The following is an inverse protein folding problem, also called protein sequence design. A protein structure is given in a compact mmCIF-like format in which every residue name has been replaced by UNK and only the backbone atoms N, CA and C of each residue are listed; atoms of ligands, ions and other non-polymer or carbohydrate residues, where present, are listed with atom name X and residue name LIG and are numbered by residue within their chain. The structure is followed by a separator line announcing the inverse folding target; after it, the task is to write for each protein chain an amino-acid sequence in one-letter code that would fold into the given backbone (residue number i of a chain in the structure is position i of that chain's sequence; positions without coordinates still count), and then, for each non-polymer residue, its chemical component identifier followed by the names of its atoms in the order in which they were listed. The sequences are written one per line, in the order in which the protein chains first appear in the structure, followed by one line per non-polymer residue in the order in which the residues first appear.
data_IF_131956154910
#
_entry.id   IF_131956154910
#
_cell.length_a   1.000
_cell.length_b   1.000
_cell.length_c   1.000
_cell.angle_alpha   90.00
_cell.angle_beta   90.00
_cell.angle_gamma   90.00
#
_symmetry.space_group_name_H-M   'P 1'
#
loop_
_entity.id
_entity.type
_entity.pdbx_description
1 polymer ?
#
# COMPACT_ATOMS: atom_id res chain seq x y z
N UNK A 1 9.58 -6.30 11.72
CA UNK A 1 10.09 -6.15 10.56
C UNK A 1 9.61 -8.26 10.64
N UNK A 2 8.51 -8.35 9.90
CA UNK A 2 7.75 -9.56 9.68
C UNK A 2 8.79 -10.53 8.79
N UNK A 3 9.03 -12.08 9.71
CA UNK A 3 9.58 -12.70 9.07
C UNK A 3 9.50 -13.10 7.22
N UNK A 4 7.98 -13.24 6.88
CA UNK A 4 7.09 -13.45 6.21
C UNK A 4 7.50 -13.14 5.04
N UNK A 5 8.32 -11.56 4.67
CA UNK A 5 8.90 -10.91 3.60
C UNK A 5 10.30 -12.06 3.04
N UNK A 6 10.81 -12.39 4.08
CA UNK A 6 11.70 -13.69 3.58
C UNK A 6 11.67 -15.16 3.11
N UNK A 7 10.54 -15.92 2.92
CA UNK A 7 10.28 -16.63 2.89
C UNK A 7 9.53 -17.03 1.16
N UNK A 8 8.50 -15.64 0.95
CA UNK A 8 7.92 -15.13 0.05
C UNK A 8 8.56 -15.17 -1.38
N UNK A 9 8.07 -15.19 -2.42
CA UNK A 9 9.14 -14.78 -3.36
C UNK A 9 8.49 -13.17 -3.64
N UNK A 10 10.15 -12.76 -4.24
CA UNK A 10 9.87 -11.34 -4.41
C UNK A 10 8.98 -10.54 -4.60
N UNK A 11 8.34 -11.70 -5.70
CA UNK A 11 6.75 -10.69 -6.32
C UNK A 11 6.04 -10.79 -5.10
N UNK A 12 5.47 -11.61 -4.46
CA UNK A 12 4.55 -11.46 -3.20
C UNK A 12 5.30 -10.70 -2.24
N UNK A 13 6.26 -10.74 -1.33
CA UNK A 13 7.12 -9.85 -0.77
C UNK A 13 6.47 -8.44 -1.17
N UNK A 14 7.22 -8.20 -2.57
CA UNK A 14 6.91 -7.09 -3.20
C UNK A 14 5.07 -6.47 -2.70
N UNK A 15 4.21 -7.08 -3.03
CA UNK A 15 3.06 -7.02 -3.16
C UNK A 15 2.36 -6.90 -1.27
N UNK A 16 2.72 -7.51 -0.69
CA UNK A 16 2.32 -7.12 0.65
C UNK A 16 3.16 -6.56 1.04
N UNK A 17 4.29 -6.23 0.92
CA UNK A 17 4.59 -4.79 1.33
C UNK A 17 3.82 -3.19 0.59
N UNK A 18 3.62 -3.38 -0.11
CA UNK A 18 2.86 -2.40 -0.72
C UNK A 18 1.60 -2.21 0.11
N UNK A 19 0.80 -3.74 0.23
CA UNK A 19 -0.32 -3.35 0.82
C UNK A 19 -0.54 -2.65 2.14
N UNK A 20 0.77 -3.23 2.89
CA UNK A 20 0.75 -2.67 3.48
C UNK A 20 1.23 -1.22 4.27
N UNK A 21 2.05 -0.78 3.24
CA UNK A 21 2.44 0.98 2.73
C UNK A 21 1.27 1.66 3.41
N UNK A 22 -0.16 1.32 1.75
CA UNK A 22 -1.58 1.80 1.79
C UNK A 22 -2.00 1.84 2.98
N UNK A 23 -2.57 0.51 3.48
CA UNK A 23 -2.86 0.28 4.82
C UNK A 23 -2.36 1.66 5.55
N UNK A 24 -1.20 1.63 6.06
CA UNK A 24 -0.92 2.39 7.15
C UNK A 24 -0.87 3.99 6.38
N UNK A 25 -0.47 4.24 5.40
CA UNK A 25 -0.80 5.39 5.42
C UNK A 25 -2.36 6.01 5.28
N UNK A 26 -3.10 5.41 4.97
CA UNK A 26 -4.41 5.62 5.13
C UNK A 26 -4.87 6.02 6.33
N UNK A 27 -4.46 4.48 7.09
CA UNK A 27 -5.02 4.97 8.75
C UNK A 27 -4.07 5.99 9.09
N UNK A 28 -3.03 6.74 8.94
CA UNK A 28 -2.08 7.67 9.62
C UNK A 28 -2.71 9.30 9.08
N UNK A 29 -3.69 8.86 7.94
CA UNK A 29 -4.06 9.97 7.49
C UNK A 29 -6.11 9.96 7.25
N UNK A 30 -6.46 9.07 8.16
CA UNK A 30 -7.97 9.34 8.79
C UNK A 30 -8.81 8.61 7.17
N UNK A 31 -7.96 7.29 6.43
CA UNK A 31 -8.67 7.20 5.12
C UNK A 31 -9.07 8.41 4.27
N UNK A 32 -8.36 9.75 3.94
CA UNK A 32 -8.26 10.68 2.98
C UNK A 32 -7.20 10.11 2.06
N UNK A 33 -7.38 9.43 1.06
CA UNK A 33 -7.19 9.27 -0.11
C UNK A 33 -6.22 10.31 -0.74
N UNK A 34 -6.45 10.99 -0.19
CA UNK A 34 -5.92 12.84 -1.24
C UNK A 34 -4.15 12.98 -0.32
N UNK A 35 -4.39 12.77 0.41
CA UNK A 35 -3.54 12.93 1.92
C UNK A 35 -2.08 11.78 1.52
N UNK A 36 -2.91 9.94 1.82
CA UNK A 36 -2.46 9.20 1.71
C UNK A 36 -1.47 8.93 0.60
N UNK A 37 -1.98 9.44 -0.53
CA UNK A 37 -1.51 9.56 -1.51
C UNK A 37 -0.19 10.67 -1.79
N UNK A 38 -0.17 11.50 -1.44
CA UNK A 38 0.93 12.76 -1.32
C UNK A 38 1.84 12.50 0.10
N UNK A 39 1.41 11.28 0.85
CA UNK A 39 2.40 11.06 1.49
C UNK A 39 3.28 9.47 0.89
N UNK A 40 2.56 9.18 -0.09
CA UNK A 40 3.62 8.01 -0.49
C UNK A 40 4.20 8.23 -1.52
N UNK A 41 3.99 9.59 -2.26
CA UNK A 41 4.80 10.59 -3.62
C UNK A 41 4.07 10.09 -4.69
N UNK A 42 2.16 9.74 -4.88
CA UNK A 42 1.33 9.78 -5.54
C UNK A 42 0.56 10.16 -5.52
N UNK A 43 -0.01 10.27 -6.54
CA UNK A 43 -1.20 10.84 -7.13
C UNK A 43 -2.17 10.54 -6.96
N UNK A 44 -3.25 10.70 -6.33
CA UNK A 44 -4.49 9.71 -5.89
C UNK A 44 -5.48 8.83 -6.69
N UNK A 45 -5.54 9.08 -7.90
CA UNK A 45 -6.24 8.03 -8.68
C UNK A 45 -5.23 6.87 -9.18
N UNK A 46 -3.98 7.32 -8.98
CA UNK A 46 -2.45 6.25 -9.15
C UNK A 46 -2.58 5.52 -8.10
N UNK A 47 -2.79 5.76 -6.84
CA UNK A 47 -3.23 5.57 -5.31
C UNK A 47 -4.26 4.41 -5.57
N UNK A 48 -5.76 4.91 -5.82
CA UNK A 48 -6.89 4.27 -5.76
C UNK A 48 -6.71 2.71 -7.05
N UNK A 49 -5.69 3.14 -7.77
CA UNK A 49 -6.13 1.82 -9.04
C UNK A 49 -4.92 0.96 -8.44
N UNK A 50 -3.67 1.32 -7.58
CA UNK A 50 -2.94 0.41 -7.26
C UNK A 50 -3.90 -0.40 -6.17
N UNK A 51 -4.46 0.27 -5.24
CA UNK A 51 -5.01 -0.62 -4.08
C UNK A 51 -5.86 -1.35 -4.58
N UNK A 52 -6.51 -1.50 -5.24
CA UNK A 52 -7.50 -2.16 -6.44
C UNK A 52 -7.07 -3.44 -7.05
N UNK A 53 -6.14 -3.01 -7.62
CA UNK A 53 -5.26 -4.08 -8.30
C UNK A 53 -3.99 -5.10 -7.83
N UNK A 54 -3.73 -4.19 -6.06
CA UNK A 54 -3.73 -4.97 -4.77
C UNK A 54 -4.59 -5.83 -4.29
N UNK A 55 -5.96 -6.04 -4.70
CA UNK A 55 -7.06 -6.28 -3.86
C UNK A 55 -7.62 -5.54 -2.80
N UNK A 56 -7.41 -4.49 -2.50
CA UNK A 56 -7.60 -3.34 -0.98
C UNK A 56 -9.00 -3.31 -1.71
N UNK A 57 -9.86 -2.90 -1.19
CA UNK A 57 -11.33 -2.57 -1.05
C UNK A 57 -11.77 -0.80 -0.25
#
# INVERSE_FOLDING_TARGET
PSAIAAELPLREATLEFQRERIRRALTLHHDNWAAAARSLGLHRSNLHHLAKRLGLR
#
